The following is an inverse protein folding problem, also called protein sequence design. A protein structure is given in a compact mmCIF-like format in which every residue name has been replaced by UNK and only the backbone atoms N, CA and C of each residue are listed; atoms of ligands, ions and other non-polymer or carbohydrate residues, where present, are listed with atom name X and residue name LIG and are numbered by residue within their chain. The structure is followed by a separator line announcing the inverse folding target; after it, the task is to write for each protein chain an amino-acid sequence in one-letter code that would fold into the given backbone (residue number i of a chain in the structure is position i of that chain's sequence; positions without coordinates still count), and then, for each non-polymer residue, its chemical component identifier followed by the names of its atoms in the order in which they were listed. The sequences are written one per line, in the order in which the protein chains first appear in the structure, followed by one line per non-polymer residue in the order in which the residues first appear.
data_IF_479331252800
#
_entry.id   IF_479331252800
#
_cell.length_a   1.000
_cell.length_b   1.000
_cell.length_c   1.000
_cell.angle_alpha   90.00
_cell.angle_beta   90.00
_cell.angle_gamma   90.00
#
_symmetry.space_group_name_H-M   'P 1'
#
loop_
_entity.id
_entity.type
_entity.pdbx_description
1 polymer ?
#
# COMPACT_ATOMS: atom_id res chain seq x y z
N UNK A 1 14.80 3.01 6.07
CA UNK A 1 13.94 2.62 4.58
C UNK A 1 13.34 3.79 4.85
N UNK A 2 14.02 5.04 3.78
CA UNK A 2 14.10 6.30 4.16
C UNK A 2 13.25 6.68 2.91
N UNK A 3 13.01 6.69 2.25
CA UNK A 3 12.80 6.84 0.40
C UNK A 3 11.88 6.77 0.13
N UNK A 4 10.61 7.34 -0.31
CA UNK A 4 9.51 7.12 -1.39
C UNK A 4 9.65 8.00 -2.28
N UNK A 5 9.12 7.37 -3.53
CA UNK A 5 9.35 8.02 -4.34
C UNK A 5 7.58 8.30 -5.01
N UNK A 6 7.46 9.41 -5.50
CA UNK A 6 6.63 9.92 -6.11
C UNK A 6 7.00 10.68 -7.83
N UNK A 7 6.42 9.86 -8.74
CA UNK A 7 7.23 10.24 -10.24
C UNK A 7 8.25 10.30 -9.96
N UNK A 8 8.95 11.84 -10.19
CA UNK A 8 10.37 12.56 -9.86
C UNK A 8 10.73 13.15 -8.39
N UNK A 9 9.95 12.74 -7.52
CA UNK A 9 9.83 13.73 -6.23
C UNK A 9 10.37 11.86 -5.07
N UNK A 10 11.45 12.86 -4.32
CA UNK A 10 11.94 11.51 -3.67
C UNK A 10 11.85 12.61 -2.48
N UNK A 11 10.97 11.45 -1.41
CA UNK A 11 10.81 11.79 0.11
C UNK A 11 11.42 11.10 1.17
N UNK A 12 12.43 11.70 1.52
CA UNK A 12 13.21 11.25 2.57
C UNK A 12 12.55 11.48 4.04
N UNK A 13 11.58 11.63 4.29
CA UNK A 13 11.02 11.81 5.71
C UNK A 13 9.64 11.92 5.71
N UNK A 14 9.46 10.66 5.04
CA UNK A 14 7.40 10.67 4.64
C UNK A 14 6.81 9.81 6.07
N UNK A 15 5.81 10.75 6.76
CA UNK A 15 5.49 9.99 7.68
C UNK A 15 4.98 8.81 6.96
N UNK A 16 5.38 7.57 7.71
CA UNK A 16 4.98 6.20 7.22
C UNK A 16 3.23 5.99 7.00
N UNK A 17 2.26 6.50 8.12
CA UNK A 17 1.16 6.28 7.65
C UNK A 17 0.83 7.24 6.61
N UNK A 18 0.91 8.32 6.00
CA UNK A 18 1.07 9.05 4.57
C UNK A 18 1.00 7.64 3.94
N UNK A 19 2.90 7.30 3.94
CA UNK A 19 3.38 6.47 3.02
C UNK A 19 2.49 4.93 2.74
N UNK A 20 1.96 4.64 3.77
CA UNK A 20 1.33 3.49 3.90
C UNK A 20 -0.13 3.93 3.10
N UNK A 21 -0.82 5.04 3.54
CA UNK A 21 -2.13 5.47 3.05
C UNK A 21 -2.18 5.59 1.54
N UNK A 22 -0.76 6.34 0.84
CA UNK A 22 -0.96 6.38 -0.52
C UNK A 22 -0.78 5.24 -1.26
N UNK A 23 0.15 4.23 -0.36
CA UNK A 23 0.30 2.82 -1.47
C UNK A 23 -0.62 2.10 -1.61
N UNK A 24 -1.63 1.76 -0.45
CA UNK A 24 -2.40 1.25 -0.54
C UNK A 24 -3.74 1.74 -1.20
N UNK A 25 -4.24 3.09 -1.21
CA UNK A 25 -4.93 3.47 -1.97
C UNK A 25 -4.20 3.56 -3.98
N UNK A 26 -3.30 3.24 -3.88
CA UNK A 26 -2.76 3.12 -4.89
C UNK A 26 -3.47 1.68 -5.48
N UNK A 27 -2.69 0.22 -5.06
CA UNK A 27 -3.00 -0.77 -4.88
C UNK A 27 -4.70 -0.76 -5.23
N UNK A 28 -5.32 -0.46 -4.26
CA UNK A 28 -7.20 -0.34 -4.70
C UNK A 28 -7.26 0.16 -5.84
N UNK A 29 -7.22 1.45 -6.31
CA UNK A 29 -7.37 1.65 -7.64
C UNK A 29 -6.62 0.34 -8.78
N UNK A 30 -5.91 -0.21 -8.47
CA UNK A 30 -5.31 -0.92 -9.72
C UNK A 30 -6.48 -2.15 -9.37
N UNK A 31 -6.63 -2.35 -8.23
CA UNK A 31 -7.40 -3.93 -8.38
C UNK A 31 -9.11 -3.46 -9.04
N UNK A 32 -9.46 -1.87 -8.82
CA UNK A 32 -11.08 -1.66 -9.27
C UNK A 32 -10.75 -1.35 -11.10
N UNK A 33 -9.60 -1.12 -11.34
CA UNK A 33 -9.37 -1.50 -13.07
C UNK A 33 -9.16 -2.39 -13.44
N UNK A 34 -8.73 -3.64 -12.82
CA UNK A 34 -7.86 -4.82 -13.80
C UNK A 34 -8.57 -5.95 -13.29
N UNK A 35 -9.00 -5.76 -12.25
CA UNK A 35 -9.82 -7.29 -11.67
C UNK A 35 -11.71 -7.61 -11.83
N UNK A 36 -11.69 -8.45 -12.41
CA UNK A 36 -13.26 -9.01 -12.23
C UNK A 36 -13.46 -8.67 -11.13
N UNK A 37 -14.54 -8.57 -10.21
CA UNK A 37 -15.07 -9.18 -9.03
C UNK A 37 -15.99 -10.44 -9.20
N UNK A 38 -16.26 -10.83 -10.14
CA UNK A 38 -17.46 -11.88 -10.07
C UNK A 38 -16.25 -12.93 -10.57
N UNK A 39 -14.94 -12.87 -10.98
CA UNK A 39 -14.46 -14.43 -11.33
C UNK A 39 -12.69 -13.89 -10.26
N UNK A 40 -12.72 -12.84 -9.56
CA UNK A 40 -11.53 -12.73 -8.56
C UNK A 40 -11.63 -12.35 -7.12
N UNK A 41 -11.38 -13.13 -6.46
CA UNK A 41 -11.10 -12.51 -5.23
C UNK A 41 -10.17 -12.21 -4.61
N UNK A 42 -10.03 -10.80 -4.02
CA UNK A 42 -8.94 -10.24 -3.45
C UNK A 42 -8.96 -10.45 -2.26
N UNK A 43 -8.03 -10.67 -1.20
CA UNK A 43 -8.21 -11.25 0.47
C UNK A 43 -7.07 -9.49 0.76
N UNK A 44 -7.69 -8.94 1.54
CA UNK A 44 -6.68 -7.97 2.53
C UNK A 44 -5.98 -8.94 3.83
N UNK A 45 -4.68 -8.90 4.18
CA UNK A 45 -4.36 -8.97 5.47
C UNK A 45 -3.73 -7.72 5.81
N UNK A 46 -4.30 -7.40 7.19
CA UNK A 46 -3.47 -6.23 7.91
C UNK A 46 -1.94 -6.85 8.53
N UNK A 47 -1.59 -5.94 9.38
CA UNK A 47 -0.39 -5.92 10.05
C UNK A 47 -0.03 -7.70 10.98
N UNK A 48 0.37 -8.42 10.87
CA UNK A 48 0.40 -9.85 11.93
C UNK A 48 0.95 -9.32 12.89
N UNK A 49 0.71 -9.38 14.71
CA UNK A 49 1.17 -9.15 15.19
C UNK A 49 2.49 -9.72 15.84
N UNK A 50 3.39 -8.42 16.32
CA UNK A 50 4.83 -8.91 16.63
C UNK A 50 5.14 -9.70 17.75
N UNK A 51 5.86 -10.75 18.21
CA UNK A 51 6.11 -11.38 19.31
C UNK A 51 7.15 -10.89 19.67
N UNK A 52 6.55 -9.43 20.76
CA UNK A 52 7.57 -9.47 21.68
C UNK A 52 8.21 -10.49 22.37
N UNK A 53 9.56 -11.21 22.28
CA UNK A 53 10.19 -11.76 23.77
C UNK A 53 10.56 -10.83 24.62
#
# INVERSE_FOLDING_TARGET
WDVMMEGNKAYTSLNPMVAYQKGLSTWARWVDLNLNPERNRVIFRSFSPFHNG
#
